data_IF_363735139272
#
_entry.id   IF_363735139272
#
_cell.length_a   1.000
_cell.length_b   1.000
_cell.length_c   1.000
_cell.angle_alpha   90.00
_cell.angle_beta   90.00
_cell.angle_gamma   90.00
#
_symmetry.space_group_name_H-M   'P 1'
#
loop_
_entity.id
_entity.type
_entity.pdbx_description
1 polymer ?
#
# COMPACT_ATOMS: atom_id res chain seq x y z
N UNK A 1 17.28 5.29 28.38
CA UNK A 1 16.64 3.94 28.27
C UNK A 1 16.75 3.25 27.42
N UNK A 2 17.09 1.85 26.93
CA UNK A 2 16.38 0.85 25.60
C UNK A 2 15.70 0.21 26.03
N UNK A 3 14.02 0.11 25.15
CA UNK A 3 13.45 -0.78 25.55
C UNK A 3 13.43 -2.17 25.12
N UNK A 4 13.17 -3.15 25.69
CA UNK A 4 13.46 -4.71 25.48
C UNK A 4 12.28 -4.61 24.50
N UNK A 5 12.68 -5.05 23.63
CA UNK A 5 11.07 -5.53 22.42
C UNK A 5 10.66 -7.08 22.46
N UNK A 6 10.18 -7.19 22.19
CA UNK A 6 9.44 -8.84 22.38
C UNK A 6 10.25 -9.53 21.41
N UNK A 7 10.80 -10.54 21.34
CA UNK A 7 11.66 -11.43 20.07
C UNK A 7 9.97 -12.00 19.07
N UNK A 8 10.60 -12.26 17.67
CA UNK A 8 10.06 -12.36 16.86
C UNK A 8 9.48 -11.03 16.43
N UNK A 9 9.17 -10.11 16.26
CA UNK A 9 8.35 -9.14 16.03
C UNK A 9 8.73 -8.79 14.42
N UNK A 10 9.65 -8.83 14.16
CA UNK A 10 10.19 -8.78 12.71
C UNK A 10 9.33 -9.72 12.10
N UNK A 11 9.29 -10.97 12.19
CA UNK A 11 8.21 -12.40 11.53
C UNK A 11 7.01 -11.63 11.76
N UNK A 12 6.35 -11.50 12.90
CA UNK A 12 5.24 -11.00 13.34
C UNK A 12 4.62 -9.87 12.36
N UNK A 13 5.61 -8.83 12.20
CA UNK A 13 5.50 -7.93 11.31
C UNK A 13 5.53 -8.22 9.78
N UNK A 14 6.12 -8.77 8.86
CA UNK A 14 6.32 -9.15 7.54
C UNK A 14 4.48 -10.31 7.49
N UNK A 15 3.67 -11.08 8.35
CA UNK A 15 2.75 -11.43 8.75
C UNK A 15 1.41 -10.20 8.26
N UNK A 16 2.13 -9.81 9.51
CA UNK A 16 0.87 -8.02 9.32
C UNK A 16 1.01 -7.87 7.87
N UNK A 17 2.46 -6.98 7.11
CA UNK A 17 1.91 -6.56 6.45
C UNK A 17 1.83 -7.48 5.10
N UNK A 18 1.74 -8.54 5.53
CA UNK A 18 1.11 -9.37 4.21
C UNK A 18 -0.59 -9.15 4.12
N UNK A 19 -0.87 -9.42 5.43
CA UNK A 19 -2.44 -9.05 5.73
C UNK A 19 -3.45 -7.72 5.55
N UNK A 20 -2.24 -7.15 5.80
CA UNK A 20 -2.98 -5.10 6.34
C UNK A 20 -2.12 -4.71 4.96
N UNK A 21 -1.08 -5.12 4.27
CA UNK A 21 -0.33 -3.93 3.93
C UNK A 21 0.70 -3.15 4.59
N UNK A 22 1.72 -2.69 4.04
CA UNK A 22 3.31 -2.16 4.65
C UNK A 22 2.90 -1.03 5.61
N UNK A 23 1.87 0.14 5.20
CA UNK A 23 1.62 1.23 5.66
C UNK A 23 0.68 1.29 6.86
N UNK A 24 -0.77 0.53 6.95
CA UNK A 24 -1.67 -0.26 7.69
C UNK A 24 -0.99 -0.90 8.44
N UNK A 25 0.31 -1.98 8.31
CA UNK A 25 0.81 -2.65 9.80
C UNK A 25 2.09 -1.67 10.26
N UNK A 26 2.78 -0.87 9.66
CA UNK A 26 3.33 0.04 10.16
C UNK A 26 3.02 1.13 11.14
N UNK A 27 1.58 1.67 10.98
CA UNK A 27 0.71 2.32 11.89
C UNK A 27 0.15 1.54 13.04
N UNK A 28 -0.32 0.42 12.81
CA UNK A 28 -0.53 -0.57 13.86
C UNK A 28 0.89 -1.01 14.89
N UNK A 29 1.26 -1.44 14.67
CA UNK A 29 2.52 -1.11 15.27
C UNK A 29 3.09 -0.39 16.30
N UNK A 30 3.44 0.93 15.53
CA UNK A 30 3.95 2.72 16.19
C UNK A 30 2.85 2.81 17.40
N UNK A 31 1.40 2.66 17.05
CA UNK A 31 0.55 2.84 17.68
C UNK A 31 0.69 2.14 19.14
N UNK A 32 0.47 0.68 18.58
CA UNK A 32 0.41 -0.24 20.00
C UNK A 32 1.70 -0.34 21.11
N UNK A 33 3.17 -0.12 20.25
CA UNK A 33 4.40 0.08 20.93
C UNK A 33 3.96 1.25 21.57
N UNK A 34 3.75 2.29 20.86
CA UNK A 34 3.25 3.47 21.75
C UNK A 34 2.63 3.49 23.33
N UNK A 35 1.43 3.13 23.17
CA UNK A 35 0.96 2.52 23.79
C UNK A 35 1.31 1.85 25.07
N UNK A 36 2.30 0.75 24.74
CA UNK A 36 2.58 0.41 26.12
C UNK A 36 3.97 0.98 26.45
N UNK A 37 5.18 1.50 25.36
CA UNK A 37 6.35 2.06 25.99
C UNK A 37 6.84 2.99 25.58
N UNK A 38 5.36 4.32 24.89
CA UNK A 38 5.27 5.51 24.61
C UNK A 38 6.78 5.85 22.76
N UNK A 39 6.81 6.78 23.59
CA UNK A 39 8.51 7.60 22.08
C UNK A 39 9.80 6.73 22.26
N UNK A 40 9.85 6.20 23.77
CA UNK A 40 11.16 5.04 23.61
C UNK A 40 11.04 3.97 22.95
N UNK A 41 10.24 3.34 23.33
CA UNK A 41 9.41 1.89 22.53
C UNK A 41 9.31 2.17 21.38
N UNK A 42 8.92 3.30 20.58
CA UNK A 42 8.85 3.29 19.26
C UNK A 42 10.27 3.55 18.58
N UNK A 43 10.91 4.34 18.90
CA UNK A 43 12.67 4.81 18.47
C UNK A 43 13.35 2.83 18.83
N UNK A 44 13.06 2.46 19.63
CA UNK A 44 13.24 1.11 19.69
C UNK A 44 12.75 0.23 19.08
N UNK A 45 11.75 0.07 18.47
CA UNK A 45 11.30 -0.23 17.74
C UNK A 45 11.98 0.14 16.20
N UNK A 46 12.01 1.30 15.75
CA UNK A 46 12.45 1.75 14.35
C UNK A 46 14.38 0.99 14.12
N UNK A 47 14.91 1.55 15.47
CA UNK A 47 16.08 0.87 15.74
C UNK A 47 16.19 -0.50 15.35
N UNK A 48 15.50 -0.83 15.41
CA UNK A 48 15.46 -3.01 15.54
C UNK A 48 15.02 -3.03 13.84
N UNK A 49 14.03 -2.59 13.82
CA UNK A 49 13.57 -3.14 12.32
C UNK A 49 13.17 -2.43 10.83
N UNK A 50 13.58 -0.83 11.19
CA UNK A 50 13.19 0.30 10.02
C UNK A 50 14.35 -0.20 9.03
N UNK A 51 15.25 -0.73 9.32
CA UNK A 51 16.36 -0.90 8.15
C UNK A 51 15.77 -2.14 7.37
N UNK A 52 14.73 -3.15 8.40
CA UNK A 52 14.03 -4.22 7.14
C UNK A 52 13.03 -4.10 6.76
N UNK A 53 12.39 -2.81 7.24
CA UNK A 53 11.39 -2.57 7.19
C UNK A 53 10.87 -1.32 6.72
N UNK A 54 11.63 -0.13 5.61
CA UNK A 54 11.59 1.06 5.22
C UNK A 54 10.62 2.06 5.81
N UNK A 55 9.36 1.34 5.45
CA UNK A 55 7.49 1.90 5.44
C UNK A 55 7.93 2.36 6.93
N UNK A 56 8.01 1.39 8.14
CA UNK A 56 7.79 1.52 9.13
C UNK A 56 8.76 2.07 9.87
N UNK A 57 10.31 2.55 9.72
CA UNK A 57 11.13 3.09 9.72
C UNK A 57 10.30 4.83 9.67
N UNK A 58 9.65 4.76 8.31
CA UNK A 58 9.08 6.21 8.06
C UNK A 58 8.19 6.41 9.14
N UNK A 59 7.22 5.71 9.25
CA UNK A 59 6.21 5.77 9.97
C UNK A 59 6.77 6.05 11.54
N UNK A 60 7.53 5.17 11.97
CA UNK A 60 7.83 5.74 13.37
C UNK A 60 8.54 6.94 13.16
N UNK A 61 9.00 7.86 12.69
CA UNK A 61 9.99 8.63 12.20
C UNK A 61 9.01 9.77 12.14
N UNK A 62 7.70 9.68 11.96
CA UNK A 62 6.88 10.64 11.96
C UNK A 62 6.21 10.95 12.76
N UNK A 63 5.93 9.51 13.71
CA UNK A 63 5.21 9.48 15.20
C UNK A 63 6.11 10.20 16.01
N UNK A 64 7.20 10.22 16.07
CA UNK A 64 8.12 10.60 17.19
C UNK A 64 8.52 11.94 16.33
N UNK A 65 8.18 12.54 15.30
CA UNK A 65 8.30 13.87 15.55
C UNK A 65 6.32 14.37 15.05
N UNK A 66 5.90 14.03 16.28
CA UNK A 66 4.50 14.59 16.89
C UNK A 66 3.45 14.16 15.66
N UNK A 67 3.71 13.30 14.24
CA UNK A 67 2.17 13.19 13.44
C UNK A 67 1.56 12.38 14.00
N UNK A 68 0.52 11.60 13.73
CA UNK A 68 -0.29 10.29 13.81
C UNK A 68 -0.80 9.89 12.33
N UNK A 69 -1.33 8.71 12.83
CA UNK A 69 -2.31 8.02 11.50
C UNK A 69 -2.85 9.19 10.83
N UNK A 70 -2.75 8.97 9.50
CA UNK A 70 -3.55 10.31 9.00
C UNK A 70 -5.27 9.67 8.95
N UNK A 71 -6.23 10.24 8.63
CA UNK A 71 -7.33 9.89 8.30
C UNK A 71 -7.54 9.51 6.68
N UNK A 72 -7.76 8.19 6.46
CA UNK A 72 -8.18 7.92 5.12
C UNK A 72 -9.23 8.33 4.49
N UNK A 73 -9.15 9.40 3.80
CA UNK A 73 -9.76 9.82 2.98
C UNK A 73 -9.86 9.46 1.34
N UNK A 74 -10.76 8.52 0.62
CA UNK A 74 -10.64 8.00 -0.45
C UNK A 74 -11.47 9.30 -1.24
N UNK A 75 -11.54 10.28 -1.51
CA UNK A 75 -12.50 11.36 -2.49
C UNK A 75 -11.41 11.77 -3.29
N UNK A 76 -9.75 11.98 -3.64
CA UNK A 76 -9.20 12.08 -4.37
C UNK A 76 -9.09 10.95 -5.57
N UNK A 77 -9.15 9.80 -4.89
CA UNK A 77 -9.10 8.36 -5.63
C UNK A 77 -10.37 8.47 -6.70
N UNK A 78 -11.29 8.68 -5.87
CA UNK A 78 -12.78 8.89 -6.39
C UNK A 78 -13.06 9.62 -7.47
N UNK A 79 -12.71 10.90 -7.11
CA UNK A 79 -12.60 11.48 -8.85
C UNK A 79 -11.85 11.23 -9.69
N UNK A 80 -10.50 10.43 -9.54
CA UNK A 80 -9.78 10.20 -10.37
C UNK A 80 -10.13 8.74 -11.12
N UNK A 81 -11.26 8.18 -10.66
CA UNK A 81 -11.98 6.94 -10.83
C UNK A 81 -12.77 7.37 -11.70
N UNK A 82 -13.00 8.44 -12.01
CA UNK A 82 -14.69 8.85 -12.72
C UNK A 82 -14.73 8.66 -14.24
N UNK A 83 -15.55 7.79 -14.50
CA UNK A 83 -15.75 6.47 -15.77
C UNK A 83 -15.05 5.68 -15.80
N UNK A 84 -14.61 5.36 -14.39
CA UNK A 84 -14.29 3.71 -14.59
C UNK A 84 -15.36 3.06 -14.19
N UNK A 85 -15.17 1.39 -14.91
CA UNK A 85 -16.39 0.55 -14.80
C UNK A 85 -15.26 -0.77 -14.58
N UNK A 86 -13.95 -0.49 -14.69
CA UNK A 86 -13.49 -2.11 -14.00
C UNK A 86 -12.10 -1.64 -13.70
N UNK A 87 -11.80 -1.62 -12.16
CA UNK A 87 -10.44 -1.46 -11.51
C UNK A 87 -9.51 -2.68 -10.87
N UNK A 88 -8.60 -2.87 -11.72
CA UNK A 88 -7.29 -3.31 -10.99
C UNK A 88 -6.50 -2.93 -9.79
N UNK A 89 -6.72 -3.42 -9.01
CA UNK A 89 -5.56 -2.92 -7.51
C UNK A 89 -4.45 -3.96 -7.51
N UNK A 90 -3.19 -3.19 -7.86
CA UNK A 90 -1.95 -3.78 -7.50
C UNK A 90 -1.19 -3.03 -6.32
N UNK A 91 -1.16 -4.57 -5.41
CA UNK A 91 -0.63 -4.32 -4.01
C UNK A 91 -2.01 -4.20 -2.92
N UNK A 92 -1.70 -3.79 -1.73
CA UNK A 92 -2.42 -3.78 -0.39
C UNK A 92 -1.89 -3.13 0.61
N UNK A 93 -3.10 -2.34 0.72
CA UNK A 93 -3.16 -1.60 1.93
C UNK A 93 -5.01 -1.35 2.47
N UNK A 94 -5.22 -2.09 3.31
CA UNK A 94 -6.54 -2.53 3.91
C UNK A 94 -7.28 -1.71 4.22
N UNK A 95 -7.05 -0.73 5.06
CA UNK A 95 -7.95 0.59 5.33
C UNK A 95 -7.89 1.74 4.51
N UNK A 96 -7.12 1.80 3.47
CA UNK A 96 -7.39 2.36 2.24
C UNK A 96 -8.42 1.99 1.38
N UNK A 97 -8.48 -0.05 1.29
CA UNK A 97 -9.26 -0.49 0.54
C UNK A 97 -11.03 -0.61 1.22
N UNK A 98 -11.33 -0.78 2.33
CA UNK A 98 -12.39 -0.54 3.14
C UNK A 98 -12.81 0.90 2.96
N UNK A 99 -11.98 1.85 3.16
CA UNK A 99 -12.24 3.55 2.70
C UNK A 99 -12.99 3.37 1.31
N UNK A 100 -12.67 2.91 0.16
CA UNK A 100 -12.42 3.20 -1.38
C UNK A 100 -13.79 2.14 -1.52
N UNK A 101 -13.71 0.60 -1.58
CA UNK A 101 -14.44 -0.13 -2.01
C UNK A 101 -16.11 -0.09 -1.59
N UNK A 102 -16.60 0.46 -0.54
CA UNK A 102 -17.83 0.57 -0.20
C UNK A 102 -18.43 2.00 -1.02
N UNK A 103 -17.65 3.01 -1.62
CA UNK A 103 -17.63 3.91 -2.64
C UNK A 103 -18.12 3.61 -4.26
N UNK A 104 -17.29 2.29 -4.45
CA UNK A 104 -17.41 2.06 -5.75
C UNK A 104 -18.68 1.54 -6.36
N UNK A 105 -19.93 1.85 -6.61
CA UNK A 105 -20.69 1.49 -7.41
C UNK A 105 -20.53 0.86 -8.35
N UNK A 106 -21.42 -0.65 -8.89
CA UNK A 106 -21.61 -0.47 -10.03
C UNK A 106 -19.94 -1.05 -10.79
N UNK A 107 -18.98 -0.46 -10.44
CA UNK A 107 -17.63 -0.78 -10.97
C UNK A 107 -17.16 -2.71 -10.59
N UNK A 108 -16.60 -3.28 -12.07
CA UNK A 108 -15.81 -4.52 -11.45
C UNK A 108 -14.59 -4.01 -10.56
N UNK A 109 -14.63 -5.47 -9.65
CA UNK A 109 -13.04 -4.54 -9.11
C UNK A 109 -12.35 -6.05 -8.79
N UNK A 110 -10.95 -5.91 -8.89
CA UNK A 110 -10.26 -6.93 -9.41
C UNK A 110 -9.21 -6.55 -8.05
N UNK A 111 -8.15 -7.53 -7.19
CA UNK A 111 -7.11 -7.73 -6.05
C UNK A 111 -6.00 -8.44 -7.18
N UNK A 112 -5.04 -7.65 -7.64
CA UNK A 112 -3.80 -8.93 -7.93
C UNK A 112 -3.30 -9.61 -7.00
N UNK A 113 -3.13 -10.84 -7.17
CA UNK A 113 -2.57 -11.92 -6.36
C UNK A 113 -0.98 -11.32 -6.42
N UNK A 114 -0.80 -10.77 -5.22
CA UNK A 114 0.74 -10.65 -5.86
C UNK A 114 1.15 -9.48 -4.58
N UNK A 115 2.47 -10.53 -3.57
CA UNK A 115 2.91 -9.36 -2.30
C UNK A 115 4.36 -9.86 -2.17
N UNK A 116 5.37 -8.91 -1.84
CA UNK A 116 6.22 -9.28 -1.06
C UNK A 116 6.44 -10.42 0.67
N UNK A 117 4.94 -10.31 0.53
CA UNK A 117 5.26 -10.99 1.85
C UNK A 117 3.92 -12.21 1.74
N UNK A 118 4.27 -13.67 2.32
CA UNK A 118 2.71 -14.27 2.70
C UNK A 118 1.73 -13.69 2.80
N UNK A 119 0.63 -14.43 2.28
CA UNK A 119 -0.75 -13.78 2.58
C UNK A 119 -1.24 -15.06 2.54
N UNK A 120 -2.79 -14.87 3.33
CA UNK A 120 -3.34 -15.37 3.30
C UNK A 120 -4.66 -14.89 2.16
N UNK A 121 -4.76 -15.15 1.14
CA UNK A 121 -5.74 -14.22 0.05
C UNK A 121 -7.13 -14.65 0.21
N UNK A 122 -7.15 -15.88 1.02
CA UNK A 122 -8.71 -16.04 1.05
C UNK A 122 -9.02 -15.60 2.03
N UNK A 123 -8.41 -15.47 3.34
CA UNK A 123 -8.85 -14.75 4.65
C UNK A 123 -9.01 -12.86 4.10
N UNK A 124 -7.98 -12.53 3.04
CA UNK A 124 -8.34 -11.13 2.89
C UNK A 124 -9.41 -10.64 2.36
N UNK A 125 -9.55 -11.84 0.98
CA UNK A 125 -11.17 -11.91 0.67
C UNK A 125 -12.03 -11.55 0.87
N UNK A 126 -11.95 -12.38 2.61
CA UNK A 126 -13.13 -12.65 2.96
C UNK A 126 -13.94 -11.48 3.51
N UNK A 127 -13.01 -10.52 3.73
CA UNK A 127 -13.75 -8.92 4.46
C UNK A 127 -14.63 -8.42 3.66
N UNK A 128 -13.94 -8.62 2.25
CA UNK A 128 -15.15 -7.73 1.03
C UNK A 128 -15.93 -8.41 0.44
N UNK A 129 -16.83 -9.60 1.00
CA UNK A 129 -18.28 -10.14 0.68
C UNK A 129 -18.13 -10.53 -0.67
N UNK A 130 -17.29 -10.69 -1.15
CA UNK A 130 -17.64 -11.53 -3.03
C UNK A 130 -16.95 -10.29 -3.87
N UNK A 131 -17.12 -8.95 -3.26
CA UNK A 131 -16.88 -7.61 -4.10
C UNK A 131 -15.97 -7.27 -5.01
N UNK A 132 -14.76 -7.86 -4.16
CA UNK A 132 -13.26 -7.89 -4.97
C UNK A 132 -13.34 -9.79 -5.87
N UNK A 133 -12.65 -9.73 -7.17
CA UNK A 133 -12.21 -11.06 -7.76
C UNK A 133 -10.83 -10.93 -7.19
N UNK A 134 -10.18 -12.04 -6.88
CA UNK A 134 -8.38 -12.38 -6.98
C UNK A 134 -7.89 -12.59 -8.35
N UNK A 135 -7.24 -11.68 -9.05
CA UNK A 135 -6.48 -12.02 -10.32
C UNK A 135 -4.90 -12.26 -10.38
N UNK A 136 -5.05 -13.21 -11.10
CA UNK A 136 -3.25 -13.63 -11.39
C UNK A 136 -2.25 -12.61 -12.32
N UNK A 137 -1.74 -12.72 -12.13
CA UNK A 137 -0.49 -11.97 -12.84
C UNK A 137 -0.78 -12.11 -14.66
N UNK A 138 -1.14 -13.41 -15.19
CA UNK A 138 -0.99 -13.93 -16.35
C UNK A 138 -2.85 -13.45 -16.95
N UNK A 139 -3.57 -12.96 -16.25
CA UNK A 139 -5.00 -12.88 -16.35
C UNK A 139 -5.10 -11.47 -16.06
N UNK A 140 -4.32 -10.68 -15.83
CA UNK A 140 -4.65 -9.38 -15.18
C UNK A 140 -5.82 -8.46 -16.96
N UNK A 141 -4.82 -9.00 -17.34
CA UNK A 141 -4.78 -8.08 -19.03
C UNK A 141 -6.32 -8.30 -19.94
N UNK A 142 -6.94 -9.28 -19.09
CA UNK A 142 -8.57 -9.16 -19.27
C UNK A 142 -9.22 -8.01 -18.97
N UNK A 143 -9.22 -7.42 -17.95
CA UNK A 143 -9.20 -6.33 -17.66
C UNK A 143 -9.06 -5.09 -17.93
N UNK A 144 -8.27 -5.41 -19.27
CA UNK A 144 -8.09 -4.14 -19.65
C UNK A 144 -8.90 -3.38 -20.97
N UNK A 145 -9.01 -1.93 -21.29
CA UNK A 145 -10.41 -1.54 -21.96
C UNK A 145 -10.00 0.55 -21.71
N UNK A 146 -11.39 0.89 -22.40
CA UNK A 146 -11.31 1.91 -22.41
C UNK A 146 -12.32 2.94 -21.38
N UNK A 147 -12.07 1.75 -20.48
CA UNK A 147 -13.03 2.76 -19.16
C UNK A 147 -12.11 1.31 -17.99
N UNK A 148 -11.19 1.29 -18.00
CA UNK A 148 -10.22 0.16 -17.21
C UNK A 148 -9.15 1.22 -16.45
N UNK A 149 -9.18 1.13 -15.17
CA UNK A 149 -7.92 1.51 -14.16
C UNK A 149 -6.99 0.65 -13.56
N UNK A 150 -5.95 1.03 -13.24
CA UNK A 150 -4.77 0.23 -12.83
C UNK A 150 -4.86 1.46 -11.06
N UNK A 151 -4.78 0.56 -10.26
CA UNK A 151 -4.33 1.49 -9.14
C UNK A 151 -3.46 1.01 -7.94
N UNK A 152 -2.43 1.20 -8.05
CA UNK A 152 -1.04 0.62 -7.26
C UNK A 152 -1.23 2.11 -5.36
N UNK A 153 -0.67 1.77 -4.34
CA UNK A 153 -0.25 2.27 -3.00
C UNK A 153 1.48 3.24 -3.51
N UNK A 154 1.09 4.35 -3.06
CA UNK A 154 2.40 4.77 -3.58
C UNK A 154 3.04 5.33 -2.34
N UNK A 155 4.40 5.08 -1.96
CA UNK A 155 5.36 5.43 -0.75
C UNK A 155 6.03 6.30 -0.78
N UNK A 156 6.34 7.16 -0.42
CA UNK A 156 7.57 7.55 -0.16
C UNK A 156 7.91 9.25 -1.18
N UNK A 157 6.61 9.26 -1.43
CA UNK A 157 6.45 10.50 -2.78
C UNK A 157 7.45 11.83 -2.88
N UNK A 158 8.56 11.97 -3.09
CA UNK A 158 9.32 12.70 -3.18
C UNK A 158 10.07 13.29 -4.71
N UNK A 159 10.08 14.60 -4.83
CA UNK A 159 10.52 15.40 -6.11
C UNK A 159 9.36 14.39 -7.75
N UNK A 160 10.51 13.94 -8.14
CA UNK A 160 9.65 13.39 -9.30
C UNK A 160 9.46 11.43 -9.10
N UNK A 161 10.22 11.47 -7.92
CA UNK A 161 10.29 9.99 -7.17
C UNK A 161 9.37 9.20 -6.58
N UNK A 162 8.68 8.10 -6.70
CA UNK A 162 8.05 7.47 -5.65
C UNK A 162 8.34 5.80 -5.82
N UNK A 163 7.57 5.23 -4.88
CA UNK A 163 7.68 3.94 -4.87
C UNK A 163 6.55 3.41 -4.32
N UNK A 164 6.43 1.57 -5.00
CA UNK A 164 5.56 0.64 -5.53
C UNK A 164 5.83 -0.55 -4.92
N UNK A 165 4.72 -1.28 -5.73
CA UNK A 165 4.75 -2.51 -5.23
C UNK A 165 5.66 -3.29 -6.43
N UNK A 166 6.54 -4.15 -6.46
CA UNK A 166 7.66 -4.59 -7.52
C UNK A 166 6.51 -5.44 -8.62
N UNK A 167 5.10 -5.97 -8.65
CA UNK A 167 4.33 -6.01 -8.94
C UNK A 167 3.80 -4.93 -10.24
N UNK A 168 4.00 -3.87 -9.67
CA UNK A 168 3.47 -2.54 -10.61
C UNK A 168 4.16 -2.91 -11.94
N UNK A 169 5.46 -2.90 -11.90
CA UNK A 169 6.61 -3.10 -13.19
C UNK A 169 6.16 -3.86 -14.30
N UNK A 170 5.54 -5.21 -13.88
CA UNK A 170 5.10 -6.28 -14.48
C UNK A 170 3.96 -6.03 -15.07
N UNK A 171 3.00 -4.80 -14.81
CA UNK A 171 1.71 -4.39 -14.93
C UNK A 171 1.82 -3.34 -15.54
N UNK A 172 2.75 -2.44 -15.77
CA UNK A 172 3.02 -0.95 -16.53
C UNK A 172 3.55 -0.68 -17.78
N UNK A 173 4.17 -2.44 -18.23
CA UNK A 173 4.76 -1.79 -19.40
C UNK A 173 4.40 -0.97 -20.49
N UNK A 174 5.18 -0.39 -21.56
CA UNK A 174 4.91 -0.10 -22.66
C UNK A 174 3.28 0.17 -23.31
N UNK A 175 3.53 -1.62 -23.59
CA UNK A 175 2.26 -2.01 -24.21
C UNK A 175 0.90 -1.73 -22.85
N UNK A 176 0.95 -2.01 -21.98
CA UNK A 176 -0.36 -2.20 -20.60
C UNK A 176 -0.55 -0.84 -20.87
N UNK A 177 0.36 0.52 -20.75
CA UNK A 177 0.04 2.01 -20.44
C UNK A 177 -1.21 2.09 -21.48
N UNK A 178 -0.99 1.30 -22.59
CA UNK A 178 -1.87 1.76 -23.62
C UNK A 178 -3.11 1.23 -23.48
N UNK A 179 -3.53 -0.08 -23.06
CA UNK A 179 -4.69 -0.61 -22.80
C UNK A 179 -5.67 -0.30 -21.55
N UNK A 180 -4.93 0.64 -20.36
CA UNK A 180 -5.69 0.98 -19.03
C UNK A 180 -5.89 2.47 -19.22
N UNK A 181 -7.35 2.93 -19.02
CA UNK A 181 -7.47 4.33 -19.58
C UNK A 181 -6.84 5.40 -19.02
N UNK A 182 -6.53 4.63 -17.01
CA UNK A 182 -5.79 5.31 -16.08
C UNK A 182 -4.86 4.69 -15.21
N UNK A 183 -4.06 4.94 -14.61
CA UNK A 183 -2.86 4.53 -14.31
C UNK A 183 -2.71 5.19 -12.86
N UNK A 184 -3.33 4.94 -11.68
CA UNK A 184 -3.48 5.79 -10.64
C UNK A 184 -2.40 5.08 -9.28
N UNK A 185 -1.80 6.36 -8.91
CA UNK A 185 -1.28 5.90 -7.59
C UNK A 185 -1.69 6.88 -6.51
N UNK A 186 -1.92 5.88 -5.48
CA UNK A 186 -2.51 6.72 -3.66
C UNK A 186 -1.89 6.69 -3.20
N UNK A 187 -0.49 7.85 -2.96
CA UNK A 187 0.07 8.03 -1.67
C UNK A 187 -0.15 7.51 0.00
N UNK A 188 -0.13 6.77 0.63
CA UNK A 188 -0.88 6.38 1.55
C UNK A 188 0.40 6.30 3.22
N UNK A 189 1.87 7.29 2.34
CA UNK A 189 2.87 7.40 3.16
C UNK A 189 2.79 8.75 3.77
N UNK A 190 2.23 9.88 2.95
CA UNK A 190 2.35 11.22 2.58
C UNK A 190 3.56 11.47 3.98
N UNK A 191 4.23 10.85 3.33
CA UNK A 191 6.15 11.74 3.41
C UNK A 191 7.27 11.01 3.13
N UNK A 192 8.01 11.72 2.55
CA UNK A 192 9.20 11.05 1.50
C UNK A 192 9.67 9.95 2.55
N UNK A 193 10.14 8.76 1.99
CA UNK A 193 10.95 8.02 2.11
C UNK A 193 12.57 7.76 1.94
N UNK A 194 13.49 8.02 2.83
CA UNK A 194 15.24 7.89 2.67
C UNK A 194 15.63 6.51 2.87
N UNK A 195 14.92 5.39 4.07
CA UNK A 195 15.70 4.28 3.80
C UNK A 195 15.53 3.41 2.51
N UNK A 196 16.39 2.70 1.90
CA UNK A 196 16.64 1.93 1.24
C UNK A 196 15.28 0.86 1.19
N UNK A 197 14.59 1.03 -0.05
CA UNK A 197 12.99 0.29 -0.13
C UNK A 197 12.99 -1.38 -0.32
N UNK A 198 13.71 -1.79 0.44
CA UNK A 198 13.59 -3.28 0.18
C UNK A 198 12.74 -4.45 -0.49
N UNK A 199 11.31 -3.75 0.17
CA UNK A 199 10.25 -4.35 -0.38
C UNK A 199 9.30 -3.66 -1.23
N UNK A 200 10.44 -2.62 -2.06
CA UNK A 200 9.29 -1.77 -3.18
C UNK A 200 10.39 -1.19 -3.83
N UNK A 201 9.81 -1.15 -5.59
CA UNK A 201 10.66 -0.40 -6.42
C UNK A 201 10.44 0.91 -6.37
N UNK A 202 11.10 1.90 -6.88
CA UNK A 202 11.41 3.18 -7.07
C UNK A 202 10.94 3.47 -8.75
N UNK A 203 10.06 4.38 -8.95
CA UNK A 203 9.23 4.87 -10.27
C UNK A 203 9.33 6.31 -10.44
N UNK A 204 9.46 6.45 -11.65
CA UNK A 204 8.85 7.93 -11.57
C UNK A 204 7.48 8.47 -11.58
N UNK A 205 7.19 8.92 -10.84
CA UNK A 205 5.74 9.34 -11.09
C UNK A 205 4.75 10.35 -12.03
N UNK A 206 6.08 10.70 -13.14
CA UNK A 206 5.41 10.13 -14.49
C UNK A 206 4.60 8.79 -15.04
N UNK A 207 4.78 7.80 -14.19
CA UNK A 207 4.23 6.76 -15.03
C UNK A 207 2.60 7.15 -14.72
N UNK A 208 2.32 7.47 -13.96
CA UNK A 208 0.69 7.77 -13.52
C UNK A 208 0.00 8.47 -14.09
N UNK A 209 -1.05 8.36 -14.54
CA UNK A 209 -1.64 9.49 -15.28
C UNK A 209 -2.44 10.32 -13.86
N UNK A 210 -2.50 9.76 -12.59
CA UNK A 210 -3.02 10.81 -11.83
C UNK A 210 -1.53 9.92 -10.33
N UNK A 211 -1.65 11.00 -9.66
CA UNK A 211 -0.89 10.75 -7.94
C UNK A 211 -1.42 11.30 -7.16
N UNK A 212 -2.47 10.87 -6.42
CA UNK A 212 -3.11 11.28 -5.61
C UNK A 212 -2.82 11.40 -4.09
#
# INVERSE_FOLDING_TARGET
MSVELPQGLAQAFSVAAGELGMCCAAWLYVKDVARFAGDAGVSSLRDALGRSFPVLDTVAEKWLAGSREPHTDPGAVLGALDGTRQLVVVGLETEFLDALIPKLEGIRLALLRSSPFEVDWERVLSNYAGRVELVELERFQAWAGPRSTLLTFAYGVHGAGTHVMPAWLRVTGDDVRTQFRSLIAWDVLRAPMFVYPRWLVEVDSATFTELV
#
